data_IF_052579491424
#
_entry.id   IF_052579491424
#
_cell.length_a   1.000
_cell.length_b   1.000
_cell.length_c   1.000
_cell.angle_alpha   90.00
_cell.angle_beta   90.00
_cell.angle_gamma   90.00
#
_symmetry.space_group_name_H-M   'P 1'
#
loop_
_entity.id
_entity.type
_entity.pdbx_description
1 polymer ?
#
# COMPACT_ATOMS: atom_id res chain seq x y z
N UNK A 1 -6.85 -15.79 -15.40
CA UNK A 1 -7.42 -14.41 -15.26
C UNK A 1 -6.58 -13.43 -16.51
N UNK A 2 -7.77 -12.78 -17.30
CA UNK A 2 -7.70 -11.98 -18.67
C UNK A 2 -6.95 -10.74 -18.42
N UNK A 3 -6.48 -10.04 -19.30
CA UNK A 3 -6.21 -8.69 -19.45
C UNK A 3 -6.62 -7.50 -18.60
N UNK A 4 -8.17 -7.89 -19.12
CA UNK A 4 -9.20 -7.22 -18.18
C UNK A 4 -9.72 -6.98 -17.04
N UNK A 5 -9.72 -8.48 -16.46
CA UNK A 5 -9.62 -8.55 -15.17
C UNK A 5 -8.85 -8.12 -14.40
N UNK A 6 -7.44 -8.37 -15.02
CA UNK A 6 -6.05 -7.98 -14.35
C UNK A 6 -5.87 -6.00 -14.35
N UNK A 7 -6.63 -5.23 -15.04
CA UNK A 7 -6.49 -4.27 -15.08
C UNK A 7 -7.45 -3.74 -13.98
N UNK A 8 -9.07 -3.87 -14.05
CA UNK A 8 -10.22 -3.96 -12.70
C UNK A 8 -9.45 -4.56 -11.57
N UNK A 9 -8.77 -5.38 -11.13
CA UNK A 9 -7.83 -5.73 -9.86
C UNK A 9 -6.78 -4.89 -9.66
N UNK A 10 -5.93 -4.37 -10.60
CA UNK A 10 -5.13 -3.20 -10.41
C UNK A 10 -5.76 -2.06 -9.80
N UNK A 11 -6.83 -1.60 -10.57
CA UNK A 11 -7.47 -0.22 -10.01
C UNK A 11 -8.00 -0.51 -8.60
N UNK A 12 -8.55 -1.60 -8.22
CA UNK A 12 -8.85 -1.51 -6.93
C UNK A 12 -7.94 -1.55 -6.27
N UNK A 13 -7.47 -2.53 -6.44
CA UNK A 13 -6.03 -2.67 -4.97
C UNK A 13 -5.55 -0.95 -5.29
N UNK A 14 -5.03 -0.37 -6.35
CA UNK A 14 -4.58 0.99 -6.13
C UNK A 14 -5.39 1.58 -5.04
N UNK A 15 -6.42 1.45 -5.66
CA UNK A 15 -7.56 2.49 -4.39
C UNK A 15 -8.04 2.15 -3.26
N UNK A 16 -7.57 1.12 -2.67
CA UNK A 16 -7.27 0.55 -1.36
C UNK A 16 -5.77 0.70 -0.79
N UNK A 17 -4.92 0.75 -1.42
CA UNK A 17 -3.72 1.38 -1.21
C UNK A 17 -3.92 2.87 -0.42
N UNK A 18 -4.47 3.67 -1.44
CA UNK A 18 -4.27 4.83 -0.85
C UNK A 18 -4.95 4.93 0.07
N UNK A 19 -6.30 4.44 0.21
CA UNK A 19 -7.68 4.02 1.42
C UNK A 19 -6.23 3.89 2.78
N UNK A 20 -5.87 2.63 3.09
CA UNK A 20 -4.71 2.85 3.93
C UNK A 20 -3.88 3.13 4.14
N UNK A 21 -2.93 3.94 3.15
CA UNK A 21 -2.43 4.88 3.41
C UNK A 21 -2.60 6.03 4.20
N UNK A 22 -4.11 6.80 3.80
CA UNK A 22 -4.93 7.82 4.27
C UNK A 22 -4.90 6.88 5.66
N UNK A 23 -6.07 6.05 6.15
CA UNK A 23 -6.25 5.55 7.37
C UNK A 23 -4.66 5.48 8.24
N UNK A 24 -4.04 4.86 8.04
CA UNK A 24 -3.11 4.66 8.99
C UNK A 24 -2.12 5.35 9.06
N UNK A 25 -2.20 7.06 8.51
CA UNK A 25 -1.70 8.44 8.67
C UNK A 25 -0.16 8.39 8.70
N UNK A 26 0.64 7.36 7.56
CA UNK A 26 1.44 6.79 7.89
C UNK A 26 2.90 7.86 7.12
N UNK A 27 2.63 8.72 5.89
CA UNK A 27 3.35 9.68 5.68
C UNK A 27 3.69 10.91 6.97
N UNK A 28 2.33 11.00 7.29
CA UNK A 28 2.60 12.29 8.58
C UNK A 28 3.18 11.55 9.82
N UNK A 29 3.33 10.34 10.17
CA UNK A 29 3.76 9.52 11.35
C UNK A 29 5.04 9.28 11.11
N UNK A 30 5.77 9.19 9.67
CA UNK A 30 7.12 9.22 9.12
C UNK A 30 7.99 10.69 8.90
N UNK A 31 7.20 11.73 8.99
CA UNK A 31 7.67 13.09 8.61
C UNK A 31 8.43 13.69 9.73
N UNK A 32 8.54 12.88 10.78
CA UNK A 32 8.93 13.54 11.78
C UNK A 32 10.83 12.81 11.40
N UNK A 33 11.13 11.75 10.70
CA UNK A 33 11.88 11.81 10.37
C UNK A 33 13.08 11.97 9.61
N UNK A 34 12.29 12.46 8.72
CA UNK A 34 12.53 12.77 6.77
C UNK A 34 11.02 12.84 6.09
N UNK A 35 11.53 12.97 4.80
CA UNK A 35 10.61 12.88 3.70
C UNK A 35 10.29 11.43 3.16
N UNK A 36 8.82 11.39 3.55
CA UNK A 36 8.53 9.92 3.12
C UNK A 36 8.31 10.23 1.95
N UNK A 37 8.19 9.30 0.56
CA UNK A 37 8.06 9.25 -0.77
C UNK A 37 6.95 7.65 -0.70
N UNK A 38 5.77 7.66 -0.97
CA UNK A 38 5.40 6.51 -1.72
C UNK A 38 6.19 5.79 -2.57
N UNK A 39 6.67 4.79 -3.31
CA UNK A 39 7.68 4.54 -4.39
C UNK A 39 6.79 2.74 -4.53
N UNK A 40 6.91 2.17 -5.71
CA UNK A 40 6.93 0.62 -6.01
C UNK A 40 5.26 0.73 -6.77
N UNK A 41 4.91 -0.24 -6.44
CA UNK A 41 3.65 -0.69 -7.19
C UNK A 41 2.50 0.36 -7.27
N UNK A 42 2.61 0.92 -6.09
CA UNK A 42 1.61 1.89 -5.97
C UNK A 42 1.66 3.17 -6.51
N UNK A 43 3.12 3.36 -6.43
CA UNK A 43 3.83 5.00 -6.87
C UNK A 43 3.26 5.06 -8.84
N UNK A 44 3.59 3.72 -8.98
CA UNK A 44 3.72 3.50 -10.83
C UNK A 44 2.07 2.70 -10.82
N UNK A 45 1.20 2.57 -10.35
CA UNK A 45 0.20 2.67 -10.82
C UNK A 45 0.21 0.93 -11.53
N UNK A 46 1.02 -0.36 -10.73
CA UNK A 46 0.83 -1.59 -11.24
C UNK A 46 0.72 -2.87 -10.27
N UNK A 47 -0.45 -2.16 -9.34
CA UNK A 47 -0.36 -3.14 -8.05
C UNK A 47 -1.18 -4.48 -8.62
N UNK A 48 -0.63 -5.84 -8.12
CA UNK A 48 -0.84 -6.99 -8.58
C UNK A 48 -0.95 -7.66 -7.04
N UNK A 49 -0.01 -6.45 -5.93
CA UNK A 49 -0.18 -7.53 -4.64
C UNK A 49 -1.02 -6.60 -3.95
N UNK A 50 -0.96 -6.86 -2.66
CA UNK A 50 -1.29 -5.40 -1.28
C UNK A 50 -0.31 -5.43 -0.80
N UNK A 51 0.57 -4.44 -1.30
CA UNK A 51 1.82 -4.02 -0.80
C UNK A 51 2.15 -2.48 -0.75
N UNK A 52 2.66 -2.01 0.05
CA UNK A 52 2.79 -0.79 0.08
C UNK A 52 4.51 -0.71 0.62
N UNK A 53 5.11 0.06 -0.47
CA UNK A 53 6.40 0.67 0.04
C UNK A 53 6.45 2.10 -0.05
N UNK A 54 7.47 2.55 1.01
CA UNK A 54 8.02 3.28 1.35
C UNK A 54 9.44 3.69 1.57
N UNK A 55 9.91 5.30 0.51
CA UNK A 55 11.26 5.42 1.02
C UNK A 55 11.34 6.66 1.76
N UNK A 56 11.74 6.73 2.94
CA UNK A 56 12.26 7.76 3.91
C UNK A 56 13.52 8.23 3.26
N UNK A 57 13.33 9.37 3.05
CA UNK A 57 14.68 10.09 3.14
C UNK A 57 15.03 10.77 4.43
N UNK A 58 16.00 10.46 4.49
CA UNK A 58 16.05 11.41 5.95
C UNK A 58 16.88 12.25 6.29
N UNK A 59 15.93 13.45 6.82
CA UNK A 59 16.91 14.70 6.84
C UNK A 59 17.07 15.17 8.20
N UNK A 60 17.06 14.18 9.13
CA UNK A 60 17.47 14.85 10.52
C UNK A 60 18.37 13.40 11.05
N UNK A 61 18.37 13.44 12.61
CA UNK A 61 18.98 12.46 13.37
C UNK A 61 18.29 11.38 13.34
N UNK A 62 18.24 10.10 12.94
CA UNK A 62 17.59 8.78 13.05
C UNK A 62 18.55 8.14 14.12
N UNK A 63 17.28 7.41 15.48
CA UNK A 63 18.62 6.77 15.96
C UNK A 63 17.82 5.26 15.63
N UNK A 64 18.54 3.91 16.17
CA UNK A 64 17.92 2.61 16.09
C UNK A 64 16.85 2.48 16.93
N UNK A 65 16.53 2.88 18.12
CA UNK A 65 14.97 2.91 18.37
C UNK A 65 13.93 3.56 17.56
N UNK A 66 14.09 4.36 16.50
CA UNK A 66 13.24 4.95 15.92
C UNK A 66 12.58 3.92 15.04
N UNK A 67 13.43 3.26 14.33
CA UNK A 67 13.43 1.95 13.38
C UNK A 67 12.55 1.11 14.44
N UNK A 68 12.49 0.80 15.35
CA UNK A 68 11.72 -0.08 16.97
C UNK A 68 10.46 0.59 16.56
N UNK A 69 10.42 1.91 16.66
CA UNK A 69 8.98 2.61 16.84
C UNK A 69 8.56 2.60 15.63
N UNK A 70 8.67 2.69 14.63
CA UNK A 70 8.29 2.67 13.25
C UNK A 70 7.73 1.17 13.03
N UNK A 71 8.55 -0.21 13.28
CA UNK A 71 7.94 -1.19 13.04
C UNK A 71 6.45 -1.91 14.23
N UNK A 72 6.76 -1.18 15.38
CA UNK A 72 5.44 -0.85 16.51
C UNK A 72 3.98 -0.52 16.19
N UNK A 73 4.46 0.70 15.60
CA UNK A 73 3.62 1.88 14.64
C UNK A 73 2.60 1.19 13.81
N UNK A 74 3.21 0.12 12.89
CA UNK A 74 2.80 -0.67 11.40
C UNK A 74 2.27 -1.98 12.25
N UNK A 75 2.73 -3.00 13.12
CA UNK A 75 2.24 -3.86 13.11
C UNK A 75 1.40 -3.59 14.52
N UNK A 76 1.15 -2.65 14.98
CA UNK A 76 -0.06 -2.10 15.88
C UNK A 76 -1.60 -2.13 15.23
N UNK A 77 -0.91 -2.09 13.75
CA UNK A 77 -2.40 -1.90 12.98
C UNK A 77 -2.55 -3.22 12.26
N UNK A 78 -4.39 -3.63 12.37
CA UNK A 78 -4.84 -4.97 11.81
C UNK A 78 -4.50 -5.10 10.56
N UNK A 79 -4.69 -4.27 9.88
CA UNK A 79 -4.77 -4.19 8.35
C UNK A 79 -3.18 -5.44 7.96
N UNK A 80 -2.03 -4.52 8.65
CA UNK A 80 -0.89 -4.95 8.29
C UNK A 80 -0.30 -6.46 8.92
N UNK A 81 -0.11 -7.32 8.00
CA UNK A 81 0.86 -8.64 8.39
C UNK A 81 2.27 -9.04 7.95
N UNK A 82 3.10 -8.01 7.33
CA UNK A 82 4.35 -8.47 7.58
C UNK A 82 4.97 -6.54 6.89
N UNK A 83 6.11 -6.40 7.59
CA UNK A 83 6.69 -5.19 8.03
C UNK A 83 8.35 -5.34 7.49
N UNK A 84 8.69 -5.65 6.41
CA UNK A 84 10.05 -4.90 6.02
C UNK A 84 10.43 -3.71 6.15
N UNK A 85 11.97 -3.40 6.92
CA UNK A 85 12.55 -2.54 7.49
C UNK A 85 13.83 -2.28 7.38
N UNK A 86 14.55 -1.64 5.85
CA UNK A 86 16.06 -1.93 5.48
C UNK A 86 16.62 -0.21 5.36
N UNK A 87 17.79 -0.97 6.50
CA UNK A 87 18.31 0.90 6.88
C UNK A 87 19.18 0.82 5.57
N UNK A 88 19.31 1.64 4.97
CA UNK A 88 19.77 2.16 3.60
C UNK A 88 20.55 3.95 4.02
N UNK A 89 20.91 4.15 4.85
CA UNK A 89 21.72 5.38 5.42
C UNK A 89 22.90 5.50 5.02
N UNK A 90 23.88 4.37 4.81
CA UNK A 90 25.04 3.84 4.94
C UNK A 90 25.40 3.53 3.22
N UNK A 91 23.70 3.19 2.26
CA UNK A 91 24.90 2.99 1.40
C UNK A 91 25.39 4.04 0.56
N UNK A 92 26.27 3.50 -0.39
CA UNK A 92 27.49 4.33 -1.17
C UNK A 92 26.75 3.88 -2.70
N UNK A 93 25.85 5.10 -3.03
CA UNK A 93 25.26 5.33 -4.31
C UNK A 93 25.00 6.54 -4.66
N UNK A 94 25.83 6.82 -6.12
CA UNK A 94 25.51 8.24 -6.39
C UNK A 94 24.91 8.64 -6.23
N UNK A 95 24.26 9.98 -5.43
CA UNK A 95 22.73 10.54 -5.75
C UNK A 95 21.67 9.86 -4.93
N UNK A 96 22.50 8.95 -4.26
CA UNK A 96 21.36 8.60 -2.49
C UNK A 96 21.21 9.61 -1.67
N UNK A 97 20.45 9.59 -1.33
CA UNK A 97 20.29 10.32 0.06
C UNK A 97 20.66 9.25 1.10
N UNK A 98 20.73 9.35 2.27
CA UNK A 98 20.68 8.35 3.58
C UNK A 98 18.91 8.29 3.55
N UNK A 99 18.28 6.85 3.40
CA UNK A 99 17.17 6.57 3.60
C UNK A 99 17.00 5.26 4.46
N UNK A 100 15.66 5.10 4.74
CA UNK A 100 15.05 3.87 5.40
C UNK A 100 14.05 3.65 4.32
N UNK A 101 14.11 2.01 3.72
CA UNK A 101 12.85 1.50 3.09
C UNK A 101 12.16 0.95 3.82
N UNK A 102 10.86 1.57 3.86
CA UNK A 102 9.73 0.64 4.27
C UNK A 102 8.72 -0.44 3.71
N UNK A 103 8.77 -1.43 3.63
CA UNK A 103 7.43 -2.31 2.93
C UNK A 103 6.34 -3.10 3.85
N UNK A 104 5.67 -2.70 3.94
CA UNK A 104 4.16 -3.22 4.08
C UNK A 104 3.17 -4.03 3.31
N UNK A 105 3.42 -5.58 4.10
CA UNK A 105 2.39 -6.54 3.34
C UNK A 105 1.12 -6.16 4.25
N UNK A 106 -0.30 -6.31 3.10
CA UNK A 106 -1.66 -6.08 4.09
C UNK A 106 -2.63 -7.43 3.64
N UNK A 107 -3.94 -7.38 4.88
CA UNK A 107 -4.80 -8.01 4.19
C UNK A 107 -5.73 -7.37 3.39
N UNK A 108 -6.54 -7.79 3.01
CA UNK A 108 -7.72 -7.40 2.14
C UNK A 108 -8.47 -6.01 3.21
N UNK A 109 -8.60 -5.24 3.35
CA UNK A 109 -10.03 -4.38 3.22
C UNK A 109 -10.94 -5.36 3.67
N UNK A 110 -11.30 -5.45 4.94
CA UNK A 110 -12.83 -6.22 4.96
C UNK A 110 -13.54 -5.35 4.64
N UNK A 111 -14.54 -5.67 3.09
CA UNK A 111 -16.30 -5.18 3.22
C UNK A 111 -16.57 -5.01 4.24
N UNK A 112 -17.16 -3.55 4.63
CA UNK A 112 -18.17 -3.21 5.30
C UNK A 112 -19.32 -4.23 5.04
N UNK A 113 -19.48 -4.91 5.71
CA UNK A 113 -21.01 -5.63 5.63
C UNK A 113 -22.42 -4.60 5.45
N UNK A 114 -22.67 -4.19 4.23
CA UNK A 114 -23.39 -3.60 4.27
C UNK A 114 -24.75 -4.88 4.45
N UNK A 115 -25.57 -4.69 5.69
CA UNK A 115 -26.42 -5.51 5.68
C UNK A 115 -27.48 -4.66 4.28
N UNK A 116 -27.59 -5.41 3.34
CA UNK A 116 -28.76 -5.49 2.44
C UNK A 116 -28.56 -6.88 1.42
N UNK A 117 -29.09 -7.69 1.33
CA UNK A 117 -29.83 -8.53 1.07
C UNK A 117 -30.39 -7.85 -0.84
N UNK A 118 -29.52 -7.63 -1.75
CA UNK A 118 -30.45 -8.20 -3.22
C UNK A 118 -29.66 -8.63 -4.32
N UNK A 119 -29.59 -9.97 -4.75
CA UNK A 119 -29.87 -11.12 -5.62
C UNK A 119 -29.69 -9.92 -6.92
N UNK A 120 -28.84 -10.05 -7.46
CA UNK A 120 -28.66 -9.11 -8.77
C UNK A 120 -27.48 -8.67 -9.82
N UNK A 121 -27.55 -10.27 -10.36
CA UNK A 121 -26.85 -10.45 -11.03
C UNK A 121 -27.00 -9.68 -12.40
N UNK A 122 -25.96 -8.69 -12.79
CA UNK A 122 -25.96 -8.14 -13.79
C UNK A 122 -24.30 -8.32 -14.97
N UNK A 123 -24.85 -9.29 -16.04
CA UNK A 123 -24.05 -9.59 -17.06
C UNK A 123 -24.65 -8.66 -18.00
N UNK A 124 -23.73 -8.04 -19.04
CA UNK A 124 -24.40 -7.83 -20.37
C UNK A 124 -24.76 -8.36 -21.22
N UNK A 125 -25.63 -8.88 -21.98
CA UNK A 125 -25.26 -9.08 -23.66
C UNK A 125 -25.50 -10.60 -23.88
N UNK A 126 -26.80 -11.22 -23.74
CA UNK A 126 -27.15 -11.48 -24.98
C UNK A 126 -28.35 -11.17 -25.68
N UNK A 127 -28.20 -10.76 -26.75
CA UNK A 127 -29.85 -10.58 -27.87
C UNK A 127 -30.50 -12.18 -27.95
N UNK A 128 -31.96 -12.02 -27.62
CA UNK A 128 -32.67 -12.97 -28.20
C UNK A 128 -32.69 -12.75 -29.51
N UNK A 129 -32.36 -13.12 -30.56
CA UNK A 129 -32.68 -13.57 -32.02
C UNK A 129 -34.12 -14.26 -31.67
N UNK A 130 -35.71 -13.87 -31.97
CA UNK A 130 -36.58 -14.56 -32.46
C UNK A 130 -37.38 -14.09 -33.31
N UNK A 131 -37.13 -14.68 -34.42
CA UNK A 131 -38.87 -15.00 -34.79
C UNK A 131 -38.44 -16.41 -35.42
#
# INVERSE_FOLDING_TARGET
MNIDELIVQEVELQRQAHEVLDALNLLHFLSKYGRPKIVGSVALGLMTWRDIDIDLEITGEIREEDFWQTAKYLLAQDEITLVTLVDNREIIEKNRPPSMYIGGTRRPLQSKSGGSSDEGAWYPGQGKTGV
#
